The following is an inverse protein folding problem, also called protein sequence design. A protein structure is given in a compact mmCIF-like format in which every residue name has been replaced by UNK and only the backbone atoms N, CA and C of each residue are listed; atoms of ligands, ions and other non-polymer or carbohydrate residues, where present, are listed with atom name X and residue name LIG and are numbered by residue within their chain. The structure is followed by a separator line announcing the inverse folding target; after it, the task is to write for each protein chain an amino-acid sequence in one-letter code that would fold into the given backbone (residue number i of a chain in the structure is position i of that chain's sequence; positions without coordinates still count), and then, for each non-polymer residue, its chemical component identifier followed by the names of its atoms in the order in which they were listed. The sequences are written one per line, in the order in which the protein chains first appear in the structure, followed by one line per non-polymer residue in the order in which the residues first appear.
data_IF_520461943911
#
_entry.id   IF_520461943911
#
_cell.length_a   1.000
_cell.length_b   1.000
_cell.length_c   1.000
_cell.angle_alpha   90.00
_cell.angle_beta   90.00
_cell.angle_gamma   90.00
#
_symmetry.space_group_name_H-M   'P 1'
#
loop_
_entity.id
_entity.type
_entity.pdbx_description
1 polymer ?
#
# COMPACT_ATOMS: atom_id res chain seq x y z
N UNK A 1 -5.43 -34.40 5.27
CA UNK A 1 -5.36 -32.14 5.25
C UNK A 1 -4.97 -31.75 4.12
N UNK A 2 -5.53 -31.26 3.16
CA UNK A 2 -4.96 -31.18 2.20
C UNK A 2 -4.03 -29.72 2.01
N UNK A 3 -2.83 -30.15 1.45
CA UNK A 3 -2.05 -29.37 1.26
C UNK A 3 -1.96 -28.68 -0.22
N UNK A 4 -1.51 -27.52 -0.06
CA UNK A 4 -0.61 -26.15 -0.90
C UNK A 4 -0.58 -26.75 -2.01
N UNK A 5 0.96 -27.94 -1.88
CA UNK A 5 1.35 -28.23 -2.48
C UNK A 5 1.07 -30.13 -2.97
N UNK A 6 -0.58 -30.31 -2.45
CA UNK A 6 -1.11 -31.33 -2.97
C UNK A 6 -2.15 -31.18 -4.44
N UNK A 7 -1.54 -31.96 -5.42
CA UNK A 7 -2.58 -31.26 -6.91
C UNK A 7 -3.93 -31.67 -6.48
N UNK A 8 -4.92 -32.39 -6.11
CA UNK A 8 -5.97 -32.59 -5.81
C UNK A 8 -6.72 -31.25 -5.34
N UNK A 9 -5.76 -30.76 -4.32
CA UNK A 9 -6.16 -29.04 -3.61
C UNK A 9 -6.44 -28.51 -4.91
N UNK A 10 -5.96 -28.25 -6.15
CA UNK A 10 -5.92 -27.40 -6.99
C UNK A 10 -6.69 -27.70 -8.74
N UNK A 11 -6.95 -28.85 -8.37
CA UNK A 11 -7.72 -29.78 -9.78
C UNK A 11 -9.24 -29.07 -9.96
N UNK A 12 -9.69 -28.88 -9.00
CA UNK A 12 -11.08 -28.14 -9.38
C UNK A 12 -10.76 -27.09 -10.17
N UNK A 13 -9.79 -25.76 -9.23
CA UNK A 13 -9.82 -24.91 -9.98
C UNK A 13 -9.01 -24.76 -11.90
N UNK A 14 -7.98 -25.98 -11.68
CA UNK A 14 -7.15 -25.93 -12.88
C UNK A 14 -8.02 -26.98 -13.88
N UNK A 15 -9.40 -26.98 -13.84
CA UNK A 15 -10.19 -27.36 -14.69
C UNK A 15 -11.05 -26.15 -15.32
N UNK A 16 -11.72 -25.60 -14.31
CA UNK A 16 -12.32 -24.43 -14.62
C UNK A 16 -11.09 -23.52 -15.35
N UNK A 17 -10.11 -22.99 -15.20
CA UNK A 17 -8.77 -22.47 -15.86
C UNK A 17 -8.87 -22.70 -17.37
N UNK A 18 -8.72 -23.74 -17.37
CA UNK A 18 -8.38 -24.76 -18.87
C UNK A 18 -9.40 -24.66 -19.88
N UNK A 19 -10.60 -24.50 -19.20
CA UNK A 19 -12.06 -24.54 -20.04
C UNK A 19 -12.23 -22.90 -20.71
N UNK A 20 -11.52 -22.62 -19.24
CA UNK A 20 -11.61 -20.31 -19.58
C UNK A 20 -10.29 -20.21 -20.88
N UNK A 21 -9.47 -21.19 -21.18
CA UNK A 21 -8.50 -20.64 -21.99
C UNK A 21 -7.55 -21.57 -22.78
N UNK A 22 -9.01 -22.30 -23.65
CA UNK A 22 -8.66 -23.64 -24.32
C UNK A 22 -7.30 -22.97 -25.40
N UNK A 23 -7.35 -22.14 -26.09
CA UNK A 23 -6.57 -21.50 -27.06
C UNK A 23 -5.44 -21.35 -26.80
N UNK A 24 -4.98 -20.33 -25.51
CA UNK A 24 -4.18 -20.06 -24.88
C UNK A 24 -3.34 -21.13 -24.29
N UNK A 25 -3.87 -22.26 -23.78
CA UNK A 25 -3.21 -23.44 -23.53
C UNK A 25 -3.49 -24.67 -24.51
N UNK A 26 -3.27 -24.40 -25.77
CA UNK A 26 -3.75 -25.48 -26.33
C UNK A 26 -2.55 -26.18 -27.02
N UNK A 27 -1.20 -25.38 -26.95
CA UNK A 27 -0.15 -25.30 -27.21
C UNK A 27 1.05 -25.64 -26.10
N UNK A 28 2.12 -26.30 -26.22
CA UNK A 28 3.31 -26.07 -25.70
C UNK A 28 3.95 -24.99 -25.41
N UNK A 29 3.89 -24.08 -23.83
CA UNK A 29 4.88 -22.89 -23.34
C UNK A 29 3.34 -22.20 -23.51
N UNK A 30 2.40 -22.16 -23.92
CA UNK A 30 1.10 -21.55 -23.32
C UNK A 30 0.81 -21.35 -22.00
N UNK A 31 0.80 -20.64 -21.39
CA UNK A 31 0.40 -20.45 -19.33
C UNK A 31 -0.72 -18.91 -19.24
N UNK A 32 -1.05 -19.29 -18.08
CA UNK A 32 -1.63 -18.32 -17.38
C UNK A 32 -1.76 -18.26 -15.96
N UNK A 33 -1.94 -17.01 -15.45
CA UNK A 33 -1.46 -16.94 -13.93
C UNK A 33 -2.46 -16.18 -13.15
N UNK A 34 -2.17 -16.46 -11.57
CA UNK A 34 -3.63 -15.82 -11.13
C UNK A 34 -2.71 -16.40 -8.83
N UNK A 35 -3.08 -15.21 -7.97
CA UNK A 35 -2.82 -15.36 -6.82
C UNK A 35 -4.35 -15.84 -5.97
N UNK A 36 -4.10 -16.35 -5.33
CA UNK A 36 -5.26 -16.47 -4.24
C UNK A 36 -4.79 -16.24 -2.83
N UNK A 37 -4.90 -15.05 -2.18
CA UNK A 37 -5.26 -14.95 -0.49
C UNK A 37 -6.46 -14.90 -0.01
N UNK A 38 -6.34 -14.73 1.45
CA UNK A 38 -7.15 -14.80 2.46
C UNK A 38 -8.57 -13.73 2.55
N UNK A 39 -7.82 -12.65 1.96
CA UNK A 39 -8.83 -11.52 1.64
C UNK A 39 -9.31 -11.64 0.05
N UNK A 40 -9.05 -11.90 -0.26
CA UNK A 40 -9.46 -11.82 -2.37
C UNK A 40 -8.41 -12.99 -3.07
N UNK A 41 -8.83 -12.37 -4.09
CA UNK A 41 -7.74 -13.65 -5.43
C UNK A 41 -8.18 -12.94 -6.56
N UNK A 42 -7.17 -13.33 -7.79
CA UNK A 42 -7.09 -13.25 -9.20
C UNK A 42 -6.84 -14.56 -9.57
N UNK A 43 -7.73 -15.06 -10.63
CA UNK A 43 -8.07 -16.27 -10.99
C UNK A 43 -7.97 -16.29 -12.35
N UNK A 44 -7.02 -16.80 -13.42
CA UNK A 44 -7.56 -16.94 -14.93
C UNK A 44 -8.92 -17.16 -15.04
N UNK A 45 -10.03 -17.45 -15.07
CA UNK A 45 -11.11 -17.97 -15.01
C UNK A 45 -12.35 -16.88 -15.57
N UNK A 46 -13.11 -16.98 -17.13
CA UNK A 46 -13.95 -16.64 -17.94
C UNK A 46 -15.72 -16.52 -16.99
N UNK A 47 -15.59 -15.53 -16.25
CA UNK A 47 -16.92 -15.19 -15.99
C UNK A 47 -17.99 -14.85 -16.49
N UNK A 48 -19.16 -15.96 -16.18
CA UNK A 48 -20.30 -15.34 -17.01
C UNK A 48 -20.81 -13.82 -17.29
N UNK A 49 -21.18 -13.78 -18.35
CA UNK A 49 -21.39 -12.16 -18.41
C UNK A 49 -23.21 -12.23 -17.78
N UNK A 50 -23.78 -11.40 -17.17
CA UNK A 50 -24.79 -11.10 -17.02
C UNK A 50 -25.80 -10.62 -17.78
N UNK A 51 -27.10 -10.85 -17.96
CA UNK A 51 -27.67 -10.56 -19.31
C UNK A 51 -28.11 -9.30 -18.72
N UNK A 52 -28.61 -8.29 -20.30
CA UNK A 52 -28.61 -6.40 -19.82
C UNK A 52 -29.26 -6.34 -18.73
N UNK A 53 -29.12 -6.04 -18.20
CA UNK A 53 -30.07 -5.34 -17.15
C UNK A 53 -30.11 -6.40 -15.54
N UNK A 54 -29.50 -7.45 -15.45
CA UNK A 54 -29.44 -7.85 -14.58
C UNK A 54 -27.85 -8.03 -13.83
N UNK A 55 -27.61 -7.84 -12.79
CA UNK A 55 -26.25 -7.35 -11.63
C UNK A 55 -26.03 -8.87 -11.74
N UNK A 56 -24.71 -9.09 -11.65
CA UNK A 56 -23.67 -10.42 -11.01
C UNK A 56 -24.16 -10.93 -9.64
N UNK A 57 -24.55 -12.27 -9.87
CA UNK A 57 -24.77 -12.55 -8.86
C UNK A 57 -23.24 -13.55 -7.92
N UNK A 58 -23.19 -13.97 -7.14
CA UNK A 58 -22.25 -14.97 -6.15
C UNK A 58 -22.58 -16.10 -6.74
N UNK A 59 -23.83 -16.91 -6.83
CA UNK A 59 -24.72 -17.60 -7.39
C UNK A 59 -23.77 -17.61 -8.98
N UNK A 60 -24.01 -17.16 -9.64
CA UNK A 60 -23.47 -17.34 -10.84
C UNK A 60 -21.60 -17.64 -10.93
N UNK A 61 -21.04 -17.62 -9.75
CA UNK A 61 -19.61 -17.64 -9.98
C UNK A 61 -19.63 -18.89 -9.01
N UNK A 62 -20.62 -19.90 -8.16
CA UNK A 62 -20.27 -20.25 -7.75
C UNK A 62 -19.28 -21.57 -7.46
N UNK A 63 -18.76 -22.31 -8.64
CA UNK A 63 -17.62 -22.96 -8.76
C UNK A 63 -16.39 -22.23 -9.34
N UNK A 64 -16.19 -20.99 -9.17
CA UNK A 64 -15.01 -20.27 -8.98
C UNK A 64 -14.66 -20.06 -7.16
N UNK A 65 -15.82 -19.43 -7.03
CA UNK A 65 -15.73 -19.81 -4.97
C UNK A 65 -15.04 -20.99 -4.46
N UNK A 66 -15.70 -22.32 -4.81
CA UNK A 66 -15.54 -22.91 -4.04
C UNK A 66 -14.32 -24.03 -4.72
N UNK A 67 -13.90 -23.75 -5.62
CA UNK A 67 -12.41 -24.25 -6.11
C UNK A 67 -11.39 -23.23 -5.26
N UNK A 68 -11.68 -21.71 -5.41
CA UNK A 68 -10.94 -21.09 -4.14
C UNK A 68 -10.85 -21.38 -2.92
N UNK A 69 -12.48 -21.45 -2.67
CA UNK A 69 -12.23 -21.91 -1.00
C UNK A 69 -11.73 -23.25 -0.82
N UNK A 70 -11.36 -23.94 -1.02
CA UNK A 70 -10.68 -25.24 -1.21
C UNK A 70 -8.47 -25.19 -1.06
N UNK A 71 -8.52 -24.03 -1.59
CA UNK A 71 -7.00 -23.46 -1.83
C UNK A 71 -7.13 -22.76 -0.56
N UNK A 72 -8.14 -21.44 0.09
CA UNK A 72 -8.12 -20.87 1.19
C UNK A 72 -7.77 -21.69 2.09
N UNK A 73 -8.98 -22.50 2.31
CA UNK A 73 -9.10 -23.82 3.32
C UNK A 73 -7.59 -24.50 3.61
N UNK A 74 -6.37 -24.59 2.63
CA UNK A 74 -5.20 -25.18 2.68
C UNK A 74 -4.16 -24.00 3.28
N UNK A 75 -4.22 -23.10 2.62
CA UNK A 75 -3.43 -21.73 3.12
C UNK A 75 -3.90 -21.51 4.44
N UNK A 76 -5.10 -21.37 5.46
CA UNK A 76 -5.47 -21.70 6.50
C UNK A 76 -4.93 -22.40 7.26
N UNK A 77 -4.92 -23.52 6.95
CA UNK A 77 -4.30 -24.68 7.55
C UNK A 77 -2.86 -24.62 8.00
N UNK A 78 -1.86 -24.06 7.03
CA UNK A 78 -0.48 -23.66 7.30
C UNK A 78 -0.02 -22.51 7.69
N UNK A 79 -0.87 -22.15 7.99
CA UNK A 79 -0.91 -20.31 8.58
C UNK A 79 0.06 -19.35 7.57
N UNK A 80 -0.43 -19.64 5.84
CA UNK A 80 -0.39 -19.13 4.73
C UNK A 80 -1.22 -17.99 4.87
N UNK A 81 -0.66 -16.17 4.03
CA UNK A 81 -1.71 -15.24 3.60
C UNK A 81 -2.13 -15.22 2.29
N UNK A 82 -1.12 -16.03 1.36
CA UNK A 82 -1.57 -15.83 -0.42
C UNK A 82 -0.71 -17.42 -0.66
N UNK A 83 -1.21 -17.17 -1.99
CA UNK A 83 0.19 -17.87 -2.77
C UNK A 83 -0.33 -17.69 -3.75
N UNK A 84 0.24 -17.46 -5.05
CA UNK A 84 0.76 -17.32 -6.22
C UNK A 84 0.87 -18.50 -7.37
N UNK A 85 0.25 -18.36 -8.38
CA UNK A 85 0.84 -19.97 -9.84
C UNK A 85 0.25 -19.92 -11.02
N UNK A 86 1.27 -20.44 -11.51
CA UNK A 86 1.25 -20.76 -12.94
C UNK A 86 1.03 -21.60 -13.33
N UNK A 87 -0.21 -22.02 -14.50
CA UNK A 87 -0.67 -23.29 -15.38
C UNK A 87 -0.12 -22.93 -16.48
N UNK A 88 0.79 -24.18 -17.08
CA UNK A 88 1.06 -24.10 -18.24
C UNK A 88 0.85 -25.23 -18.97
N UNK A 89 0.66 -25.71 -20.33
CA UNK A 89 0.59 -26.13 -20.96
C UNK A 89 2.15 -26.87 -21.54
N UNK A 90 2.57 -28.56 -20.81
CA UNK A 90 3.83 -28.71 -21.69
C UNK A 90 3.90 -29.73 -22.75
N UNK A 91 4.85 -30.35 -22.97
CA UNK A 91 5.34 -30.22 -24.56
C UNK A 91 4.90 -31.66 -24.78
N UNK A 92 4.13 -32.38 -23.62
CA UNK A 92 3.60 -33.91 -23.92
C UNK A 92 2.09 -33.29 -23.50
N UNK A 93 1.45 -32.09 -23.70
CA UNK A 93 0.14 -31.92 -24.16
C UNK A 93 -0.33 -31.96 -22.24
N UNK A 94 0.67 -32.38 -20.82
CA UNK A 94 -0.06 -32.53 -20.02
C UNK A 94 0.15 -30.77 -19.81
N UNK A 95 -0.94 -30.85 -18.46
CA UNK A 95 -1.16 -29.39 -17.45
C UNK A 95 -0.22 -29.67 -16.04
N UNK A 96 0.74 -28.55 -16.24
CA UNK A 96 1.15 -27.95 -14.99
C UNK A 96 1.12 -27.06 -14.44
N UNK A 97 1.30 -27.61 -12.97
CA UNK A 97 0.66 -26.53 -12.09
C UNK A 97 1.99 -26.10 -11.59
N UNK A 98 2.42 -24.74 -11.39
CA UNK A 98 3.30 -23.74 -10.93
C UNK A 98 3.27 -23.07 -9.81
N UNK A 99 3.06 -23.98 -8.31
CA UNK A 99 3.15 -22.83 -7.29
C UNK A 99 4.13 -22.36 -6.71
N UNK A 100 4.12 -20.78 -6.36
CA UNK A 100 4.85 -19.74 -6.67
C UNK A 100 4.77 -19.09 -4.64
N UNK A 101 6.06 -19.88 -3.55
CA UNK A 101 6.45 -18.92 -2.61
C UNK A 101 7.21 -18.08 -3.02
N UNK A 102 6.98 -16.64 -2.45
CA UNK A 102 7.44 -15.34 -2.71
C UNK A 102 8.70 -15.79 -1.45
N UNK A 103 8.31 -16.10 -0.20
CA UNK A 103 9.40 -16.01 0.82
C UNK A 103 8.89 -14.76 1.41
N UNK A 104 9.26 -14.68 2.67
CA UNK A 104 9.20 -13.45 3.56
C UNK A 104 10.52 -11.66 3.02
N UNK A 105 11.36 -12.43 2.49
CA UNK A 105 11.82 -11.06 1.41
C UNK A 105 10.91 -10.57 0.61
N UNK A 106 9.90 -10.69 -0.34
CA UNK A 106 9.28 -10.41 -1.20
C UNK A 106 7.69 -10.01 -0.89
N UNK A 107 7.64 -8.72 -1.48
CA UNK A 107 6.51 -8.47 -1.00
C UNK A 107 5.47 -8.68 -2.48
N UNK A 108 3.93 -8.58 -1.56
CA UNK A 108 2.50 -8.77 -2.16
C UNK A 108 2.91 -8.29 -3.65
N UNK A 109 3.28 -9.11 -4.93
CA UNK A 109 2.62 -7.96 -5.87
C UNK A 109 1.27 -8.11 -6.30
N UNK A 110 0.97 -6.51 -6.69
CA UNK A 110 -0.40 -6.05 -6.83
C UNK A 110 -0.86 -6.25 -8.42
N UNK A 111 0.38 -5.59 -9.27
CA UNK A 111 -0.09 -6.05 -10.97
C UNK A 111 0.86 -7.16 -11.79
N UNK A 112 1.85 -7.84 -11.24
CA UNK A 112 2.18 -9.16 -11.60
C UNK A 112 1.70 -10.10 -10.50
N UNK A 113 1.84 -10.99 -10.49
CA UNK A 113 1.35 -12.15 -9.18
C UNK A 113 2.21 -12.97 -9.09
N UNK A 114 3.80 -12.92 -9.52
CA UNK A 114 4.85 -14.00 -9.45
C UNK A 114 5.77 -12.51 -8.70
N UNK A 115 6.08 -11.91 -8.27
CA UNK A 115 7.56 -10.99 -7.99
C UNK A 115 6.93 -9.69 -7.86
N UNK A 116 7.03 -9.09 -6.28
CA UNK A 116 6.15 -7.76 -5.74
C UNK A 116 7.71 -7.39 -5.37
N UNK A 117 8.04 -6.50 -4.51
CA UNK A 117 9.40 -5.46 -4.62
C UNK A 117 9.96 -6.71 -3.61
N UNK A 118 11.45 -6.74 -4.25
CA UNK A 118 12.44 -7.78 -2.96
C UNK A 118 12.88 -6.72 -2.18
N UNK A 119 12.91 -7.11 -1.00
CA UNK A 119 13.46 -6.55 0.29
C UNK A 119 14.45 -6.83 0.73
N UNK A 120 15.86 -6.93 -0.13
CA UNK A 120 17.21 -7.30 0.24
C UNK A 120 17.82 -7.17 1.26
N UNK A 121 17.05 -5.48 2.48
CA UNK A 121 17.56 -5.22 3.66
C UNK A 121 16.65 -5.69 4.68
N UNK A 122 16.65 -6.57 5.61
CA UNK A 122 15.39 -6.91 6.03
C UNK A 122 14.58 -5.29 7.35
N UNK A 123 13.45 -5.43 7.48
CA UNK A 123 13.10 -4.15 7.92
C UNK A 123 13.24 -3.49 7.12
N UNK A 124 13.69 -3.08 6.17
CA UNK A 124 13.67 -1.48 5.92
C UNK A 124 12.77 -0.96 5.09
N UNK A 125 12.38 0.43 5.26
CA UNK A 125 10.95 0.85 4.67
C UNK A 125 11.33 2.55 3.92
N UNK A 126 11.27 2.37 2.68
CA UNK A 126 11.14 3.82 1.99
C UNK A 126 11.65 4.81 2.75
N UNK A 127 12.40 6.05 2.30
CA UNK A 127 12.74 6.82 3.26
C UNK A 127 11.80 8.33 3.56
N UNK A 128 10.66 8.21 2.85
CA UNK A 128 9.36 8.61 3.21
C UNK A 128 9.03 7.85 4.88
N UNK A 129 9.25 6.97 4.81
CA UNK A 129 8.30 6.07 6.00
C UNK A 129 9.45 6.28 7.29
N UNK A 130 11.02 6.64 7.13
CA UNK A 130 11.84 6.35 8.36
C UNK A 130 11.95 8.08 8.73
N UNK A 131 11.61 8.97 8.04
CA UNK A 131 11.28 10.70 8.56
C UNK A 131 10.46 10.62 9.56
N UNK A 132 10.95 11.35 10.61
CA UNK A 132 10.60 11.52 12.07
C UNK A 132 10.66 13.20 12.09
N UNK A 133 9.07 13.73 12.54
CA UNK A 133 9.19 15.26 12.78
C UNK A 133 10.24 15.71 13.17
N UNK A 134 10.50 17.11 12.28
CA UNK A 134 11.74 17.90 12.63
C UNK A 134 10.85 18.63 14.23
N UNK A 135 11.63 19.06 15.30
CA UNK A 135 11.11 19.66 16.39
C UNK A 135 10.81 21.18 15.87
N UNK A 136 9.81 21.65 16.57
CA UNK A 136 9.66 23.30 16.30
C UNK A 136 9.61 23.72 17.84
N UNK A 137 10.64 24.25 18.04
CA UNK A 137 10.74 24.80 19.42
C UNK A 137 10.19 26.26 19.98
N UNK A 138 9.29 26.18 20.73
CA UNK A 138 8.51 26.95 20.59
C UNK A 138 7.04 27.20 20.02
N UNK A 139 6.53 25.94 19.49
CA UNK A 139 5.39 25.41 18.86
C UNK A 139 4.55 25.23 20.45
N UNK A 140 3.13 26.23 20.15
CA UNK A 140 2.04 26.54 21.14
C UNK A 140 0.67 26.33 20.77
N UNK A 141 -0.41 25.96 21.64
CA UNK A 141 -1.20 25.45 21.10
C UNK A 141 -2.22 27.25 20.21
N UNK A 142 -3.05 27.17 19.56
CA UNK A 142 -3.09 28.12 19.28
C UNK A 142 -4.19 29.43 19.75
N UNK A 143 -4.40 30.60 19.79
CA UNK A 143 -4.94 31.22 20.50
C UNK A 143 -6.45 31.17 20.93
N UNK A 144 -7.22 30.22 19.94
CA UNK A 144 -8.36 29.96 19.84
C UNK A 144 -8.95 28.71 20.71
N UNK A 145 -7.27 27.67 21.07
CA UNK A 145 -7.39 26.91 21.73
C UNK A 145 -8.16 27.28 23.28
N UNK A 146 -9.52 26.63 23.48
CA UNK A 146 -10.31 27.01 24.92
C UNK A 146 -10.98 25.63 25.37
N UNK A 147 -10.35 24.62 26.62
CA UNK A 147 -10.74 23.62 26.63
C UNK A 147 -12.64 23.74 27.26
N UNK A 148 -12.17 25.09 28.02
CA UNK A 148 -13.61 25.32 28.63
C UNK A 148 -14.65 25.64 28.04
N UNK A 149 -14.32 26.74 26.77
CA UNK A 149 -15.81 26.79 25.87
C UNK A 149 -15.43 25.80 25.52
N UNK A 150 -14.79 25.22 24.67
CA UNK A 150 -15.08 23.28 24.12
C UNK A 150 -15.92 22.68 25.06
N UNK A 151 -15.57 22.12 26.19
CA UNK A 151 -16.73 21.52 27.21
C UNK A 151 -17.97 22.30 27.33
N UNK A 152 -18.24 23.18 27.32
CA UNK A 152 -19.09 24.30 27.72
C UNK A 152 -20.45 24.31 26.55
N UNK A 153 -19.56 24.34 25.03
CA UNK A 153 -20.05 24.34 23.88
C UNK A 153 -21.03 22.72 23.64
N UNK A 154 -19.87 21.96 23.98
CA UNK A 154 -20.12 20.50 24.02
C UNK A 154 -21.47 20.22 24.51
N UNK A 155 -21.07 20.78 26.24
CA UNK A 155 -22.65 20.16 26.79
C UNK A 155 -23.77 20.75 26.56
N UNK A 156 -24.06 21.83 25.84
CA UNK A 156 -24.85 22.33 25.58
C UNK A 156 -26.12 21.52 24.23
N UNK A 157 -24.98 21.31 23.33
CA UNK A 157 -25.21 20.57 22.21
C UNK A 157 -25.58 19.37 22.33
N UNK A 158 -24.71 18.61 23.24
CA UNK A 158 -25.10 17.12 23.94
C UNK A 158 -25.40 16.75 25.41
N UNK A 159 -26.64 17.85 25.39
CA UNK A 159 -27.00 17.17 27.02
C UNK A 159 -26.87 15.61 27.57
N UNK A 160 -27.27 14.90 27.05
CA UNK A 160 -27.65 13.58 27.28
C UNK A 160 -26.46 12.77 27.51
N UNK A 161 -25.31 13.35 26.76
CA UNK A 161 -24.11 12.67 26.36
C UNK A 161 -23.29 11.94 27.45
N UNK A 162 -22.98 11.01 27.76
CA UNK A 162 -21.83 10.18 28.80
C UNK A 162 -20.80 10.53 28.26
N UNK A 163 -20.45 11.38 29.05
CA UNK A 163 -18.47 11.73 29.70
C UNK A 163 -17.53 9.97 29.85
N UNK A 164 -15.69 10.43 29.45
CA UNK A 164 -15.77 9.22 29.78
C UNK A 164 -15.00 9.77 31.41
N UNK A 165 -14.90 8.88 32.27
CA UNK A 165 -13.86 9.35 33.74
C UNK A 165 -13.00 9.22 33.40
N UNK A 166 -12.12 9.98 34.52
CA UNK A 166 -10.39 10.30 34.51
C UNK A 166 -9.54 8.80 34.46
N UNK A 167 -10.24 7.86 34.62
CA UNK A 167 -9.53 6.71 34.80
C UNK A 167 -9.57 6.23 33.39
N UNK A 168 -10.86 6.15 32.63
CA UNK A 168 -10.44 5.85 31.33
C UNK A 168 -9.39 6.42 30.58
N UNK A 169 -9.37 7.83 30.74
CA UNK A 169 -8.53 8.79 29.89
C UNK A 169 -7.31 8.40 30.41
N UNK A 170 -7.27 8.18 31.60
CA UNK A 170 -5.36 7.63 32.20
C UNK A 170 -5.50 6.22 31.66
N UNK A 171 -6.22 5.31 31.39
CA UNK A 171 -6.08 4.08 30.59
C UNK A 171 -5.38 4.21 28.89
N UNK A 172 -6.17 5.51 28.25
CA UNK A 172 -6.04 5.86 27.20
C UNK A 172 -4.67 6.22 27.29
N UNK A 173 -4.05 7.49 27.63
CA UNK A 173 -2.81 7.57 27.62
C UNK A 173 -1.97 6.96 28.23
N UNK A 174 -2.05 5.72 29.17
CA UNK A 174 -0.85 4.42 29.06
C UNK A 174 -0.77 3.54 27.99
N UNK A 175 -1.76 3.53 27.37
CA UNK A 175 -2.04 2.39 25.77
C UNK A 175 -1.35 3.08 24.88
N UNK A 176 -1.58 4.46 25.08
CA UNK A 176 -0.83 5.31 23.74
C UNK A 176 0.66 5.57 24.06
N UNK A 177 1.17 5.48 24.76
CA UNK A 177 2.14 6.40 25.45
C UNK A 177 2.40 7.62 25.24
N UNK A 178 0.86 8.57 25.06
CA UNK A 178 1.32 9.83 25.06
C UNK A 178 0.06 10.42 26.05
N UNK A 179 0.60 11.94 26.40
CA UNK A 179 -0.37 12.68 27.22
C UNK A 179 -1.21 13.06 26.19
N UNK A 180 -3.02 13.37 26.50
CA UNK A 180 -3.49 13.32 25.93
C UNK A 180 -3.61 15.30 26.01
N UNK A 181 -3.91 15.62 25.30
CA UNK A 181 -4.36 17.44 24.93
C UNK A 181 -5.33 17.58 26.01
N UNK A 182 -5.71 19.14 26.63
CA UNK A 182 -6.44 19.06 27.48
C UNK A 182 -8.17 19.41 26.73
N UNK A 183 -7.81 19.88 25.70
CA UNK A 183 -9.01 20.13 24.70
C UNK A 183 -9.70 18.61 24.64
N UNK A 184 -8.67 17.35 24.18
CA UNK A 184 -9.12 15.93 23.72
C UNK A 184 -9.94 15.61 24.94
N UNK A 185 -8.98 15.69 26.13
CA UNK A 185 -9.55 15.31 27.61
C UNK A 185 -10.97 16.09 27.94
N UNK A 186 -11.57 17.13 27.34
CA UNK A 186 -12.45 18.20 27.65
C UNK A 186 -13.71 17.49 26.90
N UNK A 187 -12.98 17.15 25.22
CA UNK A 187 -14.40 16.69 24.74
C UNK A 187 -14.35 15.42 25.13
N UNK A 188 -13.78 14.06 25.84
CA UNK A 188 -14.05 13.39 26.10
C UNK A 188 -14.52 13.09 27.31
N UNK A 189 -14.82 14.32 28.22
CA UNK A 189 -15.45 14.39 29.56
C UNK A 189 -16.98 15.04 29.37
N UNK A 190 -17.17 15.08 28.14
CA UNK A 190 -18.24 15.33 27.48
C UNK A 190 -19.26 13.66 26.72
N UNK A 191 -18.77 13.65 26.26
CA UNK A 191 -18.90 12.22 25.20
C UNK A 191 -17.87 10.91 24.91
N UNK A 192 -18.22 10.40 25.49
CA UNK A 192 -17.13 8.71 25.27
C UNK A 192 -17.27 8.21 24.11
N UNK A 193 -18.26 8.60 22.71
CA UNK A 193 -18.13 7.84 21.94
C UNK A 193 -18.21 6.40 22.00
N UNK A 194 -19.23 5.76 22.89
CA UNK A 194 -19.42 4.32 22.76
C UNK A 194 -20.83 3.74 21.99
N UNK A 195 -20.63 2.61 21.03
CA UNK A 195 -21.82 2.52 20.50
C UNK A 195 -22.92 2.15 21.15
N UNK A 196 -22.28 1.42 22.71
CA UNK A 196 -23.42 0.77 23.58
C UNK A 196 -24.05 1.77 24.50
N UNK A 197 -23.75 3.34 24.06
CA UNK A 197 -24.40 3.96 25.15
C UNK A 197 -25.49 4.88 24.03
N UNK A 198 -25.18 3.85 22.93
CA UNK A 198 -26.42 4.77 21.71
C UNK A 198 -27.66 3.70 22.03
N UNK A 199 -27.38 2.47 21.98
CA UNK A 199 -28.35 1.36 22.31
C UNK A 199 -28.91 1.28 20.78
N UNK A 200 -28.26 1.50 19.79
CA UNK A 200 -28.20 1.34 18.17
C UNK A 200 -28.95 2.37 17.49
N UNK A 201 -29.04 3.55 18.22
CA UNK A 201 -29.93 5.03 17.82
C UNK A 201 -28.76 5.63 16.72
N UNK A 202 -29.03 5.62 15.74
CA UNK A 202 -28.62 5.94 14.83
C UNK A 202 -28.39 7.96 14.71
N UNK A 203 -29.49 8.15 15.14
CA UNK A 203 -29.92 9.40 15.01
C UNK A 203 -29.29 10.20 16.23
N UNK A 204 -29.01 9.13 17.05
CA UNK A 204 -27.75 10.02 18.32
C UNK A 204 -26.19 9.93 18.46
N UNK A 205 -25.78 8.86 17.13
CA UNK A 205 -25.07 8.96 16.43
C UNK A 205 -24.20 10.24 15.75
N UNK A 206 -25.46 10.69 15.09
CA UNK A 206 -25.45 11.67 14.09
C UNK A 206 -25.60 12.45 14.66
N UNK A 207 -26.10 13.01 15.57
CA UNK A 207 -25.95 14.05 16.56
C UNK A 207 -24.46 14.47 17.33
N UNK A 208 -24.41 13.08 17.91
CA UNK A 208 -22.68 13.48 18.32
C UNK A 208 -21.96 13.75 17.33
N UNK A 209 -22.01 13.25 15.77
CA UNK A 209 -21.16 13.59 14.80
C UNK A 209 -21.33 14.95 14.01
N UNK A 210 -22.64 15.67 13.94
CA UNK A 210 -22.88 17.23 14.12
C UNK A 210 -22.71 18.10 14.83
N UNK A 211 -22.43 17.55 16.08
CA UNK A 211 -22.32 18.74 17.33
C UNK A 211 -20.53 18.73 17.82
N UNK A 212 -19.88 17.81 17.33
CA UNK A 212 -18.22 17.62 17.72
C UNK A 212 -17.96 18.02 15.91
N UNK A 213 -18.51 17.39 15.00
CA UNK A 213 -17.98 17.91 13.58
C UNK A 213 -17.01 16.90 13.19
N UNK A 214 -17.35 15.23 13.55
CA UNK A 214 -16.48 13.76 12.97
C UNK A 214 -17.38 12.64 13.74
N UNK A 215 -17.20 11.87 13.22
CA UNK A 215 -17.16 10.54 14.11
C UNK A 215 -16.05 10.21 14.58
N UNK A 216 -16.28 10.39 16.31
CA UNK A 216 -15.61 10.29 17.51
C UNK A 216 -15.15 9.05 17.67
N UNK A 217 -14.28 8.68 17.37
CA UNK A 217 -13.43 7.28 17.77
C UNK A 217 -13.48 7.21 19.49
N UNK A 218 -14.37 5.66 20.06
CA UNK A 218 -13.76 6.17 21.46
C UNK A 218 -12.41 5.95 21.67
N UNK A 219 -12.25 6.03 23.28
CA UNK A 219 -11.11 6.28 23.98
C UNK A 219 -10.41 5.10 23.65
N UNK A 220 -10.37 3.51 23.46
CA UNK A 220 -9.92 2.55 23.09
C UNK A 220 -9.53 1.76 22.02
N UNK A 221 -10.29 3.40 21.24
CA UNK A 221 -9.71 2.74 19.28
C UNK A 221 -8.53 4.45 19.23
N UNK A 222 -8.88 5.50 20.11
CA UNK A 222 -7.52 6.26 19.71
C UNK A 222 -6.21 5.48 19.43
N UNK A 223 -5.34 6.07 18.38
CA UNK A 223 -4.19 5.66 17.98
C UNK A 223 -3.14 6.77 17.74
N UNK A 224 -2.03 6.41 17.32
CA UNK A 224 -0.88 7.23 17.29
C UNK A 224 -0.77 7.12 15.67
N UNK A 225 -0.91 8.07 15.28
CA UNK A 225 -0.71 8.22 13.06
C UNK A 225 0.41 8.44 12.97
N UNK A 226 1.36 7.12 12.60
CA UNK A 226 2.98 7.29 12.85
C UNK A 226 2.68 6.66 11.16
N UNK A 227 4.14 6.26 11.03
CA UNK A 227 4.45 5.32 9.61
C UNK A 227 3.95 4.31 9.72
N UNK A 228 3.96 3.52 10.53
CA UNK A 228 3.57 2.24 11.27
C UNK A 228 2.08 2.09 10.73
N UNK A 229 1.00 2.99 11.15
CA UNK A 229 0.25 3.37 10.78
C UNK A 229 -0.25 2.99 9.47
N UNK A 230 0.41 3.40 8.58
CA UNK A 230 0.24 3.49 7.42
C UNK A 230 1.05 2.92 6.00
N UNK A 231 0.87 1.72 6.34
CA UNK A 231 2.20 0.65 5.50
C UNK A 231 1.86 1.32 4.28
N UNK A 232 2.36 1.05 3.36
CA UNK A 232 2.46 1.01 2.09
C UNK A 232 3.50 0.20 1.45
N UNK A 233 3.45 -0.29 -0.21
CA UNK A 233 4.29 -1.24 -0.28
C UNK A 233 5.40 -0.30 -1.05
N UNK A 234 6.76 -1.03 -1.65
CA UNK A 234 7.48 -0.21 -1.98
C UNK A 234 7.49 0.47 -2.76
N UNK A 235 7.02 -0.15 -4.10
CA UNK A 235 6.72 0.05 -5.02
C UNK A 235 5.81 1.69 -5.51
N UNK A 236 5.07 1.84 -4.42
CA UNK A 236 4.33 3.18 -4.39
C UNK A 236 5.30 4.24 -3.55
N UNK A 237 5.45 3.65 -1.93
CA UNK A 237 6.20 4.47 -1.09
C UNK A 237 7.90 4.75 -1.76
N UNK A 238 8.42 4.16 -2.20
CA UNK A 238 9.61 4.63 -2.65
C UNK A 238 9.84 5.12 -4.02
N UNK A 239 8.56 5.74 -4.79
CA UNK A 239 8.37 6.73 -5.56
C UNK A 239 7.53 8.02 -5.28
N UNK A 240 7.19 8.67 -3.87
CA UNK A 240 7.14 10.06 -3.50
C UNK A 240 7.99 10.15 -2.38
N UNK A 241 8.03 11.48 -1.84
CA UNK A 241 8.50 12.84 -1.47
C UNK A 241 8.58 12.75 -0.34
N UNK A 242 8.49 13.34 0.92
CA UNK A 242 8.41 13.81 1.74
C UNK A 242 8.72 15.70 1.99
N UNK A 243 7.82 16.54 1.36
CA UNK A 243 8.11 17.79 1.41
C UNK A 243 7.64 18.61 2.44
N UNK A 244 8.18 19.60 3.89
CA UNK A 244 7.90 20.12 4.69
C UNK A 244 8.23 21.72 3.71
N UNK A 245 7.37 23.09 3.93
CA UNK A 245 7.06 23.95 3.36
C UNK A 245 8.26 24.90 5.01
N UNK A 246 9.07 26.29 4.26
CA UNK A 246 9.38 26.96 5.42
C UNK A 246 8.23 27.45 6.04
N UNK A 247 6.96 27.63 5.77
CA UNK A 247 5.46 28.11 6.66
C UNK A 247 4.51 27.34 6.66
N UNK A 248 4.61 25.87 6.13
CA UNK A 248 3.79 25.09 6.33
C UNK A 248 3.05 24.92 7.62
N UNK A 249 1.90 24.77 8.00
CA UNK A 249 0.77 24.81 9.27
C UNK A 249 1.65 22.98 9.63
N UNK A 250 1.90 21.77 8.75
CA UNK A 250 2.04 20.60 9.05
C UNK A 250 3.03 20.18 8.39
N UNK A 251 3.90 19.22 8.78
CA UNK A 251 5.01 18.75 8.05
C UNK A 251 4.30 17.44 7.10
N UNK A 252 5.02 17.66 6.16
CA UNK A 252 5.14 16.97 5.31
C UNK A 252 5.84 15.37 5.49
N UNK A 253 4.72 14.62 6.74
CA UNK A 253 5.46 13.30 6.73
C UNK A 253 4.16 12.24 6.10
N UNK A 254 4.71 11.01 6.27
CA UNK A 254 4.13 9.95 6.36
C UNK A 254 3.07 9.96 7.33
N UNK A 255 3.45 10.15 8.91
CA UNK A 255 2.84 10.32 9.85
C UNK A 255 3.72 10.82 11.04
N UNK A 256 3.05 11.16 12.13
CA UNK A 256 3.88 11.74 13.41
C UNK A 256 3.81 10.45 14.63
N UNK A 257 4.86 10.94 15.43
CA UNK A 257 4.58 10.20 16.71
C UNK A 257 3.71 11.03 17.62
N UNK A 258 3.23 12.06 16.86
CA UNK A 258 2.70 13.36 17.41
C UNK A 258 1.10 13.10 16.94
N UNK A 259 0.72 12.88 16.06
CA UNK A 259 -0.43 12.90 15.59
C UNK A 259 -1.07 11.80 16.36
N UNK A 260 -2.65 12.11 17.12
CA UNK A 260 -3.22 11.49 17.39
C UNK A 260 -4.81 11.36 16.39
N UNK A 261 -4.48 9.98 16.16
CA UNK A 261 -6.31 9.83 15.61
C UNK A 261 -6.83 10.05 16.34
N UNK A 262 -8.48 10.75 16.27
CA UNK A 262 -9.38 11.03 17.40
C UNK A 262 -11.04 10.55 16.50
N UNK A 263 -10.66 11.07 15.19
CA UNK A 263 -11.53 10.83 14.48
C UNK A 263 -12.01 10.48 12.83
N UNK A 264 -13.19 9.85 12.52
CA UNK A 264 -12.81 10.39 10.94
C UNK A 264 -14.37 11.24 10.62
N UNK A 265 -14.29 10.84 8.94
CA UNK A 265 -15.10 11.60 8.14
C UNK A 265 -16.51 11.09 7.73
N UNK A 266 -16.55 9.91 8.04
CA UNK A 266 -17.26 8.93 7.37
C UNK A 266 -16.59 8.22 6.11
N UNK A 267 -15.96 8.87 5.42
CA UNK A 267 -15.60 8.59 4.19
C UNK A 267 -14.22 7.71 4.26
N UNK A 268 -14.01 7.69 5.28
CA UNK A 268 -12.29 6.80 5.43
C UNK A 268 -11.25 7.71 5.71
N UNK A 269 -11.43 8.88 5.76
CA UNK A 269 -10.12 9.64 6.32
C UNK A 269 -10.03 9.99 7.48
N UNK A 270 -8.63 10.55 8.10
CA UNK A 270 -9.41 10.21 9.94
C UNK A 270 -8.32 11.32 9.79
N UNK A 271 -9.42 11.87 11.27
CA UNK A 271 -8.69 13.02 11.84
C UNK A 271 -8.21 12.97 12.86
N UNK A 272 -6.88 13.56 13.08
CA UNK A 272 -5.89 13.97 14.04
C UNK A 272 -5.49 15.18 14.81
N UNK A 273 -5.52 15.10 16.02
CA UNK A 273 -4.63 15.95 16.47
C UNK A 273 -2.94 16.72 16.23
N UNK A 274 -2.53 17.06 15.78
CA UNK A 274 -0.89 17.30 15.70
C UNK A 274 -0.27 17.60 16.83
N UNK A 275 0.66 17.23 17.11
CA UNK A 275 1.46 17.82 18.25
C UNK A 275 2.54 18.13 18.00
N UNK A 276 3.42 17.70 16.51
CA UNK A 276 4.38 18.00 15.79
C UNK A 276 4.19 18.54 14.80
N UNK A 277 3.46 20.09 14.97
CA UNK A 277 3.45 20.95 13.76
C UNK A 277 4.64 21.11 12.86
N UNK A 278 4.17 21.41 11.22
CA UNK A 278 5.01 22.82 10.84
C UNK A 278 5.51 23.93 11.52
N UNK A 279 6.85 24.36 10.45
CA UNK A 279 7.12 25.89 11.23
C UNK A 279 5.75 27.01 11.40
N UNK A 280 4.55 26.99 10.96
CA UNK A 280 3.95 27.81 10.50
C UNK A 280 2.82 27.41 11.12
N UNK A 281 2.81 25.87 11.81
CA UNK A 281 1.58 25.79 12.40
C UNK A 281 1.62 25.54 14.54
N UNK A 282 0.23 25.59 14.81
CA UNK A 282 0.30 25.01 16.49
C UNK A 282 -0.07 23.57 16.55
N UNK A 283 0.50 23.74 17.97
CA UNK A 283 0.21 22.64 18.34
C UNK A 283 -1.18 22.09 19.02
N UNK A 284 -1.63 20.98 18.59
CA UNK A 284 -3.01 20.56 19.03
C UNK A 284 -4.02 20.53 17.72
N UNK A 285 -3.00 21.33 17.17
CA UNK A 285 -4.35 21.86 15.79
C UNK A 285 -4.57 20.55 14.71
N UNK A 286 -5.80 20.39 14.53
CA UNK A 286 -6.91 19.97 14.14
C UNK A 286 -5.90 19.45 12.45
N UNK A 287 -5.80 18.25 11.96
CA UNK A 287 -5.32 17.56 10.99
C UNK A 287 -5.91 16.41 10.18
N UNK A 288 -6.81 16.36 8.80
CA UNK A 288 -7.07 15.51 8.27
C UNK A 288 -5.96 14.81 7.45
N UNK A 289 -6.05 13.22 7.45
CA UNK A 289 -4.86 12.35 7.37
C UNK A 289 -5.75 11.69 5.54
N UNK A 290 -5.67 12.24 4.22
CA UNK A 290 -6.46 11.51 3.54
C UNK A 290 -6.17 9.91 3.36
N UNK A 291 -7.19 9.07 3.36
CA UNK A 291 -7.14 7.57 2.63
C UNK A 291 -6.45 7.23 1.52
N UNK A 292 -6.77 7.91 0.96
CA UNK A 292 -5.87 7.98 -0.55
C UNK A 292 -4.41 8.50 -0.77
N UNK A 293 -4.07 9.34 0.09
CA UNK A 293 -2.85 9.78 0.26
C UNK A 293 -2.16 9.10 0.52
N UNK A 294 -0.34 8.74 0.47
CA UNK A 294 0.21 7.62 1.43
C UNK A 294 1.21 8.56 2.12
N UNK A 295 1.22 9.83 1.52
CA UNK A 295 1.96 11.25 2.50
C UNK A 295 1.02 12.21 2.68
N UNK A 296 1.43 12.90 4.12
CA UNK A 296 1.04 14.40 4.16
C UNK A 296 -0.59 13.99 5.02
N UNK A 297 -0.50 15.30 5.54
CA UNK A 297 -1.98 15.83 6.28
C UNK A 297 -2.17 17.21 5.76
N UNK A 298 -3.88 17.96 5.84
CA UNK A 298 -4.02 19.00 5.60
C UNK A 298 -4.65 19.60 6.91
N UNK A 299 -4.33 20.79 7.56
CA UNK A 299 -4.74 21.41 8.53
C UNK A 299 -6.19 21.66 8.04
N UNK A 300 -7.03 21.32 9.13
CA UNK A 300 -8.44 21.35 9.15
C UNK A 300 -9.11 22.49 10.05
N UNK A 301 -8.42 22.38 11.28
CA UNK A 301 -8.67 23.75 12.08
C UNK A 301 -7.35 24.54 13.17
N UNK A 302 -7.39 24.89 13.56
CA UNK A 302 -6.18 25.47 14.43
C UNK A 302 -6.23 24.87 15.84
N UNK A 303 -7.37 24.84 16.42
CA UNK A 303 -7.61 24.00 17.30
C UNK A 303 -8.80 23.02 17.30
N UNK A 304 -9.31 22.53 18.41
CA UNK A 304 -10.35 21.70 18.74
C UNK A 304 -11.41 22.30 18.87
N UNK A 305 -11.25 23.65 19.87
CA UNK A 305 -12.16 24.23 20.08
C UNK A 305 -12.82 25.13 18.88
N UNK A 306 -12.05 25.45 17.74
CA UNK A 306 -11.89 26.38 16.63
C UNK A 306 -12.73 25.84 15.72
N UNK A 307 -12.83 24.02 15.78
CA UNK A 307 -13.17 23.10 14.85
C UNK A 307 -15.02 23.09 15.10
N UNK A 308 -15.16 23.07 16.66
CA UNK A 308 -16.36 22.57 17.34
C UNK A 308 -17.24 23.97 17.21
N UNK A 309 -16.71 24.91 17.24
CA UNK A 309 -17.58 26.34 17.74
C UNK A 309 -17.77 26.64 16.12
N UNK A 310 -16.52 26.69 15.49
CA UNK A 310 -16.83 27.87 13.93
C UNK A 310 -16.92 26.53 12.78
N UNK A 311 -17.01 24.88 12.64
CA UNK A 311 -17.39 24.47 11.95
C UNK A 311 -15.75 24.14 11.16
N UNK A 312 -15.92 22.62 10.37
CA UNK A 312 -14.78 22.53 9.32
C UNK A 312 -14.70 23.89 8.92
N UNK A 313 -13.08 24.23 8.52
CA UNK A 313 -12.75 24.19 7.01
C UNK A 313 -12.90 23.48 5.86
N UNK A 314 -13.24 24.12 4.89
CA UNK A 314 -13.11 23.45 3.56
C UNK A 314 -11.59 22.76 3.66
N UNK A 315 -12.14 21.44 3.25
CA UNK A 315 -10.72 20.66 2.80
C UNK A 315 -9.77 21.61 1.53
N UNK A 316 -8.43 21.73 1.66
CA UNK A 316 -7.84 22.26 0.29
C UNK A 316 -6.86 21.49 0.10
N UNK A 317 -6.69 20.58 -0.53
CA UNK A 317 -5.27 19.86 -0.44
C UNK A 317 -4.49 20.77 -1.04
N UNK A 318 -3.35 21.07 -0.15
CA UNK A 318 -2.48 22.21 -0.33
C UNK A 318 -1.64 21.42 -1.43
N UNK A 319 -1.98 22.64 -2.49
CA UNK A 319 -1.32 21.97 -3.78
C UNK A 319 0.10 23.02 -3.96
N UNK A 320 1.45 22.67 -3.43
CA UNK A 320 2.60 23.20 -3.65
C UNK A 320 2.92 23.09 -5.23
N UNK A 321 2.26 23.71 -6.11
CA UNK A 321 2.72 23.97 -7.54
C UNK A 321 3.90 24.29 -7.97
N UNK A 322 4.64 25.01 -6.74
CA UNK A 322 5.93 26.10 -7.16
C UNK A 322 7.15 25.76 -6.60
N UNK A 323 6.93 24.51 -6.47
CA UNK A 323 8.36 23.23 -6.27
C UNK A 323 9.21 22.78 -6.99
N UNK A 324 10.69 23.09 -7.45
CA UNK A 324 11.33 22.19 -8.50
C UNK A 324 11.23 20.81 -7.66
N UNK A 325 10.40 19.54 -8.98
CA UNK A 325 10.12 18.87 -8.58
C UNK A 325 11.00 17.48 -7.81
N UNK A 326 10.80 17.04 -6.17
CA UNK A 326 11.95 16.59 -5.21
C UNK A 326 11.11 15.23 -6.06
N UNK A 327 10.51 14.86 -6.70
CA UNK A 327 10.02 14.09 -7.78
C UNK A 327 9.91 14.10 -8.87
N UNK A 328 10.69 13.74 -9.88
CA UNK A 328 10.10 14.23 -11.51
C UNK A 328 9.91 12.99 -12.10
N UNK A 329 9.29 12.86 -12.75
CA UNK A 329 8.33 11.86 -13.87
C UNK A 329 8.26 12.00 -15.11
N UNK A 330 8.70 11.55 -15.93
CA UNK A 330 9.51 11.98 -17.37
C UNK A 330 8.49 11.22 -18.20
N UNK A 331 7.47 11.50 -18.64
CA UNK A 331 6.55 11.02 -19.59
C UNK A 331 5.97 11.39 -21.03
N UNK A 332 7.04 11.11 -21.92
CA UNK A 332 6.20 11.22 -23.53
C UNK A 332 6.55 12.71 -23.48
N UNK A 333 7.00 13.72 -23.11
CA UNK A 333 7.44 15.29 -23.43
C UNK A 333 7.96 15.85 -23.52
N UNK A 334 9.67 15.48 -24.37
CA UNK A 334 10.78 16.25 -24.84
C UNK A 334 11.69 16.92 -23.67
N UNK A 335 11.56 16.39 -22.29
CA UNK A 335 12.23 16.55 -21.32
C UNK A 335 13.43 15.65 -21.33
N UNK A 336 14.74 16.51 -21.42
CA UNK A 336 15.74 15.65 -20.93
C UNK A 336 16.57 15.86 -19.72
N UNK A 337 17.21 14.87 -19.40
CA UNK A 337 17.12 13.76 -17.72
C UNK A 337 18.21 15.28 -17.46
N UNK A 338 18.56 15.78 -18.27
CA UNK A 338 19.69 17.17 -17.57
C UNK A 338 18.55 18.58 -17.12
N UNK A 339 17.29 18.58 -17.48
CA UNK A 339 15.99 18.98 -17.07
C UNK A 339 16.09 19.09 -15.50
N UNK A 340 16.20 17.93 -15.05
CA UNK A 340 15.90 17.58 -13.53
C UNK A 340 16.75 17.15 -12.78
N UNK A 341 18.12 17.27 -13.49
CA UNK A 341 19.43 16.77 -12.56
C UNK A 341 19.55 18.12 -12.00
N UNK A 342 18.78 18.10 -10.94
CA UNK A 342 19.46 19.01 -9.32
C UNK A 342 19.81 18.53 -8.47
N UNK A 343 20.28 19.00 -7.45
CA UNK A 343 20.98 18.25 -6.01
C UNK A 343 19.56 17.35 -5.42
N UNK A 344 18.42 18.48 -5.30
CA UNK A 344 17.75 18.08 -4.64
C UNK A 344 16.39 17.02 -5.14
N UNK A 345 17.06 16.71 -6.27
CA UNK A 345 16.16 15.29 -6.73
C UNK A 345 16.31 14.17 -5.96
N UNK A 346 15.43 13.78 -5.53
CA UNK A 346 14.78 12.10 -4.90
C UNK A 346 14.65 10.93 -5.39
N UNK A 347 13.74 10.89 -6.77
CA UNK A 347 12.92 10.70 -7.21
C UNK A 347 13.00 10.63 -8.63
N UNK A 348 13.49 9.70 -9.55
CA UNK A 348 12.97 9.88 -11.11
C UNK A 348 12.52 8.76 -11.25
N UNK A 349 11.28 8.55 -11.78
CA UNK A 349 10.72 8.11 -12.84
C UNK A 349 10.34 8.14 -14.26
N UNK A 350 11.11 7.13 -14.98
CA UNK A 350 11.54 7.30 -16.44
C UNK A 350 10.11 6.32 -17.33
N UNK A 351 9.07 7.40 -17.81
CA UNK A 351 7.91 5.97 -18.81
C UNK A 351 8.36 5.37 -19.90
N UNK A 352 7.86 4.10 -19.92
CA UNK A 352 8.28 3.78 -21.68
C UNK A 352 6.69 3.96 -22.37
N UNK A 353 6.77 4.80 -23.61
CA UNK A 353 6.51 4.46 -24.50
C UNK A 353 7.07 5.47 -25.95
N UNK A 354 7.49 4.97 -27.24
CA UNK A 354 7.84 5.83 -27.59
C UNK A 354 8.42 7.04 -28.01
N UNK A 355 9.95 6.61 -27.47
CA UNK A 355 11.47 7.92 -27.60
C UNK A 355 12.33 7.39 -27.26
N UNK A 356 13.55 8.18 -28.16
CA UNK A 356 14.60 7.81 -27.34
C UNK A 356 15.04 7.40 -25.85
N UNK A 357 15.88 6.31 -25.77
CA UNK A 357 16.45 5.90 -24.44
C UNK A 357 17.40 6.43 -24.03
N UNK A 358 16.87 7.48 -23.07
CA UNK A 358 17.48 8.63 -21.88
C UNK A 358 19.08 7.55 -21.15
N UNK A 359 20.07 8.72 -21.31
CA UNK A 359 21.11 8.75 -20.57
C UNK A 359 21.08 8.96 -19.45
N UNK A 360 21.37 8.67 -18.32
CA UNK A 360 21.52 9.13 -16.71
C UNK A 360 22.52 9.58 -16.31
N UNK A 361 23.62 9.84 -17.05
CA UNK A 361 25.15 10.65 -17.13
C UNK A 361 24.70 11.65 -16.23
N UNK A 362 23.69 12.59 -16.39
CA UNK A 362 23.54 14.24 -15.96
C UNK A 362 23.63 13.94 -14.46
N UNK A 363 22.81 12.47 -13.65
CA UNK A 363 22.32 12.08 -12.72
C UNK A 363 23.50 11.59 -11.99
N UNK A 364 25.05 11.27 -12.30
CA UNK A 364 25.98 10.66 -11.69
C UNK A 364 26.12 11.93 -10.47
N UNK A 365 26.62 11.46 -9.01
CA UNK A 365 26.54 11.80 -8.21
C UNK A 365 25.76 12.87 -7.46
N UNK A 366 24.81 12.67 -7.59
CA UNK A 366 23.23 13.63 -7.08
C UNK A 366 23.36 12.85 -5.74
N UNK A 367 23.20 14.13 -4.67
CA UNK A 367 23.11 13.81 -3.51
C UNK A 367 22.03 13.07 -3.05
N UNK A 368 21.33 13.18 -3.23
CA UNK A 368 19.53 12.82 -2.64
C UNK A 368 19.17 11.72 -3.95
N UNK A 369 19.31 11.81 -4.99
CA UNK A 369 18.58 10.57 -5.78
C UNK A 369 18.90 9.15 -5.21
N UNK A 370 17.45 9.10 -4.91
CA UNK A 370 17.59 7.43 -3.94
C UNK A 370 16.51 6.57 -4.65
N UNK A 371 15.76 7.35 -5.61
CA UNK A 371 15.38 5.96 -6.19
C UNK A 371 15.05 6.22 -7.72
N UNK A 372 15.28 5.51 -8.34
CA UNK A 372 15.49 5.27 -10.28
C UNK A 372 13.86 4.63 -10.69
N UNK A 373 13.04 4.60 -11.01
CA UNK A 373 12.03 4.10 -11.94
C UNK A 373 12.30 4.03 -13.63
N UNK A 374 12.77 3.38 -13.94
CA UNK A 374 12.71 2.95 -15.68
C UNK A 374 12.10 1.81 -16.08
N UNK A 375 11.30 2.30 -16.52
CA UNK A 375 10.10 1.38 -17.35
C UNK A 375 11.59 0.70 -18.46
N UNK A 376 10.81 -0.65 -19.37
CA UNK A 376 11.98 -1.45 -19.82
C UNK A 376 11.80 -0.70 -21.01
N UNK A 377 13.27 -0.07 -21.68
CA UNK A 377 13.59 0.21 -23.17
C UNK A 377 14.11 1.90 -22.32
N UNK A 378 13.68 1.90 -21.21
CA UNK A 378 14.20 3.71 -21.29
C UNK A 378 14.87 3.93 -20.74
N UNK A 379 16.19 3.46 -20.94
CA UNK A 379 18.05 3.47 -20.69
C UNK A 379 18.48 2.69 -21.93
N UNK A 380 19.56 4.82 -21.92
CA UNK A 380 20.47 4.28 -23.65
C UNK A 380 21.23 3.58 -22.99
N UNK A 381 22.21 3.27 -21.64
CA UNK A 381 22.90 2.36 -20.84
C UNK A 381 23.05 2.51 -19.72
N UNK A 382 22.01 0.83 -19.07
CA UNK A 382 22.02 0.64 -17.87
C UNK A 382 23.27 0.80 -16.69
N UNK A 383 24.50 0.78 -17.40
CA UNK A 383 25.57 0.53 -16.76
C UNK A 383 26.15 1.98 -15.80
N UNK A 384 25.66 3.05 -16.73
CA UNK A 384 25.55 4.65 -16.13
C UNK A 384 24.95 4.08 -14.38
N UNK A 385 23.92 3.28 -13.79
CA UNK A 385 23.44 3.20 -12.85
C UNK A 385 24.60 2.86 -11.64
N UNK A 386 25.76 2.23 -12.14
CA UNK A 386 26.80 2.61 -10.98
C UNK A 386 27.18 3.82 -11.10
N UNK A 387 26.62 4.95 -11.15
CA UNK A 387 27.39 5.81 -10.85
C UNK A 387 26.31 7.06 -10.02
N UNK A 388 25.23 6.18 -9.61
CA UNK A 388 24.26 6.47 -9.28
C UNK A 388 24.73 5.89 -7.30
N UNK A 389 25.14 6.55 -7.00
CA UNK A 389 25.89 5.98 -5.67
C UNK A 389 25.13 6.50 -4.16
N UNK A 390 23.40 6.69 -4.39
CA UNK A 390 23.01 7.04 -3.49
C UNK A 390 21.18 5.94 -3.11
N UNK A 391 21.44 5.34 -4.09
CA UNK A 391 20.01 4.54 -4.55
C UNK A 391 19.82 3.92 -3.39
N UNK A 392 18.37 4.02 -3.09
CA UNK A 392 18.18 2.92 -1.86
C UNK A 392 17.10 1.94 -2.63
N UNK A 393 16.49 2.51 -3.70
CA UNK A 393 15.24 1.54 -4.71
C UNK A 393 15.49 1.80 -6.09
N UNK A 394 15.65 0.81 -6.79
CA UNK A 394 15.97 0.35 -8.17
C UNK A 394 14.64 -0.29 -8.44
N UNK A 395 13.86 0.32 -9.74
CA UNK A 395 12.77 -0.45 -10.86
C UNK A 395 13.56 -0.62 -11.65
N UNK A 396 13.63 -1.69 -12.30
CA UNK A 396 13.75 -1.55 -13.65
C UNK A 396 13.79 -2.80 -14.93
N UNK A 397 13.32 -2.91 -16.14
CA UNK A 397 12.73 -4.03 -16.78
C UNK A 397 14.01 -5.41 -16.59
N UNK A 398 13.65 -6.69 -16.61
CA UNK A 398 14.35 -7.81 -16.94
C UNK A 398 15.63 -7.62 -17.74
N UNK A 399 15.85 -6.80 -18.82
CA UNK A 399 16.69 -7.10 -19.78
C UNK A 399 18.17 -6.26 -18.91
N UNK A 400 17.44 -4.57 -18.56
CA UNK A 400 18.37 -3.99 -18.10
C UNK A 400 18.78 -4.24 -16.73
N UNK A 401 18.16 -4.97 -15.99
CA UNK A 401 18.32 -6.24 -14.31
C UNK A 401 19.73 -6.64 -15.09
N UNK A 402 19.36 -7.80 -16.12
CA UNK A 402 20.62 -8.75 -16.64
C UNK A 402 21.97 -8.03 -16.46
N UNK A 403 22.04 -6.96 -17.62
CA UNK A 403 22.85 -6.13 -17.81
C UNK A 403 24.03 -5.52 -16.66
N UNK A 404 22.94 -5.57 -15.49
CA UNK A 404 23.70 -4.87 -14.32
C UNK A 404 24.16 -6.13 -13.47
N UNK A 405 23.80 -7.26 -13.44
CA UNK A 405 24.08 -8.62 -13.16
C UNK A 405 25.14 -9.26 -13.44
N UNK A 406 25.20 -9.55 -14.66
CA UNK A 406 26.59 -9.82 -15.96
C UNK A 406 27.67 -8.57 -15.57
N UNK A 407 27.46 -7.64 -15.81
CA UNK A 407 28.80 -6.70 -15.36
C UNK A 407 28.95 -6.62 -13.82
N UNK A 408 28.22 -7.18 -12.73
CA UNK A 408 28.25 -7.20 -11.44
C UNK A 408 28.37 -5.54 -11.06
N UNK A 409 27.52 -4.83 -11.43
CA UNK A 409 26.97 -3.50 -11.42
C UNK A 409 25.98 -2.79 -10.87
N UNK A 410 25.60 -4.42 -9.97
CA UNK A 410 24.41 -4.12 -9.09
C UNK A 410 24.46 -3.03 -7.64
N UNK A 411 23.95 -1.70 -7.52
CA UNK A 411 24.52 -0.82 -6.76
C UNK A 411 24.53 -1.29 -5.43
N UNK A 412 25.09 -1.40 -4.11
CA UNK A 412 25.03 -2.34 -2.95
C UNK A 412 24.48 -1.48 -1.75
N UNK A 413 24.12 -0.73 -2.27
CA UNK A 413 23.13 0.55 -1.83
C UNK A 413 22.06 0.11 -1.46
N UNK A 414 21.21 -0.60 -2.47
CA UNK A 414 20.22 -0.87 -2.43
C UNK A 414 19.41 -1.67 -1.21
N UNK A 415 18.20 -0.88 -0.25
CA UNK A 415 16.95 -1.63 -0.05
C UNK A 415 16.27 -2.55 -0.38
N UNK A 416 15.87 -2.32 -1.27
CA UNK A 416 14.91 -3.02 -2.23
C UNK A 416 15.27 -2.97 -4.39
N UNK A 417 14.51 -3.88 -4.65
CA UNK A 417 15.07 -3.61 -5.76
C UNK A 417 13.16 -4.05 -6.48
N UNK A 418 12.73 -3.74 -7.59
CA UNK A 418 11.70 -4.17 -8.17
C UNK A 418 12.01 -4.69 -9.73
N UNK A 419 11.45 -6.11 -10.47
CA UNK A 419 11.30 -6.35 -11.74
C UNK A 419 10.30 -6.10 -12.45
N UNK A 420 10.29 -4.93 -13.27
CA UNK A 420 9.35 -4.20 -13.92
C UNK A 420 9.01 -4.98 -15.40
N UNK A 421 7.94 -5.82 -14.88
CA UNK A 421 7.62 -6.85 -15.98
C UNK A 421 6.72 -6.04 -17.21
N UNK A 422 6.57 -6.01 -18.24
CA UNK A 422 5.52 -5.46 -19.15
C UNK A 422 5.64 -6.62 -20.33
N UNK A 423 4.20 -6.51 -20.83
CA UNK A 423 3.77 -8.04 -21.56
C UNK A 423 4.05 -9.54 -21.49
N UNK A 424 4.17 -10.16 -22.33
CA UNK A 424 4.62 -11.57 -21.59
C UNK A 424 5.44 -11.90 -21.70
N UNK A 425 6.27 -12.31 -20.50
CA UNK A 425 7.98 -12.68 -20.24
C UNK A 425 7.04 -13.88 -19.13
N UNK A 426 8.08 -14.87 -19.35
CA UNK A 426 7.71 -16.65 -19.39
C UNK A 426 7.90 -16.47 -17.17
N UNK A 427 7.25 -16.84 -16.35
CA UNK A 427 7.38 -16.36 -14.99
C UNK A 427 8.56 -17.19 -14.84
N UNK A 428 9.51 -18.22 -14.81
CA UNK A 428 10.23 -18.97 -14.51
C UNK A 428 11.86 -18.09 -14.54
N UNK A 429 11.70 -17.18 -15.40
CA UNK A 429 12.78 -16.80 -15.88
C UNK A 429 12.89 -15.22 -14.69
N UNK A 430 11.74 -14.39 -15.11
CA UNK A 430 11.51 -13.58 -13.61
C UNK A 430 12.14 -13.92 -12.15
N UNK A 431 11.52 -15.13 -11.91
CA UNK A 431 11.87 -16.01 -10.61
C UNK A 431 13.40 -15.90 -10.68
N UNK A 432 13.62 -16.42 -11.52
CA UNK A 432 15.15 -16.82 -11.61
C UNK A 432 16.01 -15.55 -11.65
N UNK A 433 15.82 -14.45 -12.03
CA UNK A 433 16.34 -13.05 -12.55
C UNK A 433 16.30 -12.45 -10.69
N UNK A 434 14.83 -12.76 -9.94
CA UNK A 434 15.00 -12.20 -8.88
C UNK A 434 15.67 -12.94 -7.42
N UNK A 435 15.63 -14.20 -7.94
CA UNK A 435 16.75 -14.81 -7.06
C UNK A 435 18.19 -14.82 -7.50
N UNK A 436 18.75 -14.44 -8.27
CA UNK A 436 20.19 -14.10 -8.22
C UNK A 436 20.24 -12.59 -7.79
N UNK A 437 19.20 -11.64 -7.71
CA UNK A 437 19.56 -10.35 -7.03
C UNK A 437 19.18 -10.69 -5.16
N UNK A 438 18.51 -11.50 -5.02
CA UNK A 438 17.72 -12.20 -4.02
C UNK A 438 19.05 -12.88 -2.84
N UNK A 439 20.08 -13.28 -3.83
CA UNK A 439 21.62 -14.16 -3.72
C UNK A 439 22.29 -13.12 -3.34
N UNK A 440 22.35 -11.68 -3.82
CA UNK A 440 23.48 -10.92 -3.85
C UNK A 440 23.39 -10.50 -2.42
N UNK A 441 22.15 -10.78 -1.36
CA UNK A 441 22.23 -9.94 -0.20
C UNK A 441 21.98 -10.99 1.22
N UNK A 442 22.15 -12.15 0.36
CA UNK A 442 22.03 -13.47 1.02
C UNK A 442 20.47 -14.09 1.43
N UNK A 443 19.60 -13.28 0.91
CA UNK A 443 18.33 -13.35 1.58
C UNK A 443 17.30 -14.58 0.95
N UNK A 444 16.86 -15.06 1.53
CA UNK A 444 15.54 -16.37 1.17
C UNK A 444 14.90 -15.77 -0.15
N UNK A 445 15.19 -17.48 -0.58
CA UNK A 445 15.08 -17.16 -2.17
C UNK A 445 13.38 -17.62 -2.47
N UNK A 446 12.72 -17.08 -3.87
CA UNK A 446 11.51 -17.80 -3.87
C UNK A 446 11.46 -18.84 -4.26
N UNK A 447 10.66 -19.77 -3.68
CA UNK A 447 10.38 -21.33 -4.63
C UNK A 447 9.63 -21.44 -5.11
N UNK A 448 9.74 -22.65 -6.39
CA UNK A 448 8.94 -22.91 -7.11
C UNK A 448 8.47 -24.53 -6.76
N UNK A 449 7.56 -25.01 -6.48
CA UNK A 449 7.04 -25.98 -6.79
C UNK A 449 6.02 -26.58 -7.84
N UNK A 450 6.68 -27.49 -8.51
CA UNK A 450 5.63 -27.91 -10.17
C UNK A 450 4.60 -29.20 -9.44
N UNK A 451 3.84 -29.36 -9.56
CA UNK A 451 2.47 -30.23 -9.57
C UNK A 451 2.47 -30.44 -10.54
N UNK A 452 2.14 -31.84 -10.94
CA UNK A 452 1.81 -32.35 -11.81
C UNK A 452 0.83 -33.77 -11.43
N UNK A 453 -0.79 -33.55 -12.45
CA UNK A 453 -1.58 -34.50 -12.49
C UNK A 453 -2.38 -34.66 -14.06
N UNK A 454 -3.46 -35.33 -14.18
CA UNK A 454 -3.90 -35.48 -15.34
C UNK A 454 -5.22 -34.88 -15.33
N UNK A 455 -5.78 -34.21 -15.91
CA UNK A 455 -7.30 -33.71 -15.77
C UNK A 455 -8.21 -34.12 -16.69
N UNK A 456 -7.72 -34.93 -17.67
CA UNK A 456 -8.69 -35.98 -18.39
C UNK A 456 -8.95 -37.31 -17.97
N UNK A 457 -8.98 -37.12 -16.66
CA UNK A 457 -9.10 -38.72 -15.76
C UNK A 457 -10.57 -39.26 -15.91
N UNK A 458 -11.95 -38.10 -15.83
CA UNK A 458 -12.98 -38.27 -16.17
C UNK A 458 -13.46 -39.10 -17.18
N UNK A 459 -12.80 -38.30 -18.51
CA UNK A 459 -13.25 -39.22 -19.86
C UNK A 459 -13.36 -40.72 -19.97
N UNK A 460 -13.05 -41.53 -19.11
CA UNK A 460 -13.42 -42.82 -18.99
C UNK A 460 -14.18 -43.17 -18.02
N UNK A 461 -15.29 -42.13 -17.59
CA UNK A 461 -16.01 -42.99 -16.53
C UNK A 461 -17.70 -42.85 -17.23
N UNK A 462 -17.64 -42.71 -18.26
CA UNK A 462 -19.32 -42.71 -19.19
C UNK A 462 -19.37 -42.96 -20.53
N UNK A 463 -18.54 -44.11 -20.64
CA UNK A 463 -18.16 -44.88 -21.81
C UNK A 463 -18.65 -47.06 -21.77
N UNK A 464 -19.67 -46.56 -20.96
CA UNK A 464 -19.86 -48.16 -20.38
C UNK A 464 -21.17 -48.80 -19.72
N UNK A 465 -22.27 -48.45 -20.74
CA UNK A 465 -23.15 -49.22 -20.64
C UNK A 465 -24.11 -48.74 -22.64
N UNK A 466 -24.32 -49.93 -22.81
CA UNK A 466 -25.65 -50.06 -24.16
C UNK A 466 -26.56 -50.46 -23.57
#
# INVERSE_FOLDING_TARGET
MSSIHDFATWEPLLRLVRASHPERLAGPGGHVMGQIGLGGWSVPVRRPHPAPGRASLVEDMQDEFTAVEAVQAALRAHGRQSVSFMVETRVDGRTALHVVDSGPAVEHGLVSPFVGTLVLVEGAVPEPWRRLPEAVPGALPAPSADPALLERTLRERLPDAVGATEAEIAEAQTRLGVTLPDELKALYRVVRARWQDWRGDYAAQERVVDAVGCELLPLDQLYVADARSRPCLWQFAATDAAVTAPDAAVQGLVGSPGWIAFGDNGGGDRLALDLTPGPGGHTGQVVMIGHEDSIGAGLLAESLTDMVVNGRAEWHPGRDWDRPPVVARLNVLGDDVSAVARPELEVLVLGGREGEPRSLAPLAGLPRLRTLHACPGALADPLEIAGLTRLEYLRLGPEEWRVLLDAGAVPRSLLAAHIEVRGEHHPPRIIALANELLSLWDRPLISRTVLEGDLDTDRTAQGGAR
#
